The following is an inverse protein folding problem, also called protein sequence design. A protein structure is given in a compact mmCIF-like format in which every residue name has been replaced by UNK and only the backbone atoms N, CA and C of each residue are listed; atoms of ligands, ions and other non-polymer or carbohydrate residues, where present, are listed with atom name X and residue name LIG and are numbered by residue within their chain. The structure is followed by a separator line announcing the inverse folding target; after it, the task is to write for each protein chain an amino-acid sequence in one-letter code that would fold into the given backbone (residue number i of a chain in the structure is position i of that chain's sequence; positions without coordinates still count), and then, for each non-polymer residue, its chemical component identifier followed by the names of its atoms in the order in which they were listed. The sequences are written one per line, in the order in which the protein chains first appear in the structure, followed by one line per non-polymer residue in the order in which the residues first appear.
data_IF_961543681516
#
_entry.id   IF_961543681516
#
_cell.length_a   1.000
_cell.length_b   1.000
_cell.length_c   1.000
_cell.angle_alpha   90.00
_cell.angle_beta   90.00
_cell.angle_gamma   90.00
#
_symmetry.space_group_name_H-M   'P 1'
#
loop_
_entity.id
_entity.type
_entity.pdbx_description
1 polymer ?
#
# COMPACT_ATOMS: atom_id res chain seq x y z
N UNK A 1 22.21 -27.86 -51.60
CA UNK A 1 21.95 -27.35 -50.37
C UNK A 1 21.38 -26.28 -50.21
N UNK A 2 22.06 -25.05 -50.87
CA UNK A 2 21.42 -23.64 -50.91
C UNK A 2 20.35 -23.29 -51.71
N UNK A 3 19.34 -23.84 -52.59
CA UNK A 3 18.59 -23.64 -53.32
C UNK A 3 17.32 -24.45 -52.05
N UNK A 4 17.60 -25.71 -51.43
CA UNK A 4 16.28 -25.94 -50.79
C UNK A 4 16.20 -24.86 -49.27
N UNK A 5 17.54 -24.36 -48.64
CA UNK A 5 17.38 -23.52 -47.59
C UNK A 5 16.70 -22.14 -48.48
N UNK A 6 17.20 -21.50 -49.58
CA UNK A 6 15.90 -20.45 -49.69
C UNK A 6 15.08 -20.17 -50.28
N UNK A 7 14.10 -21.61 -50.48
CA UNK A 7 12.79 -22.21 -50.62
C UNK A 7 11.78 -22.20 -49.52
N UNK A 8 12.64 -22.56 -48.25
CA UNK A 8 11.83 -22.35 -46.76
C UNK A 8 11.91 -21.11 -46.35
N UNK A 9 12.79 -20.46 -46.91
CA UNK A 9 13.23 -18.73 -46.38
C UNK A 9 11.85 -18.02 -46.96
N UNK A 10 11.50 -18.58 -48.24
CA UNK A 10 10.81 -17.46 -49.25
C UNK A 10 9.23 -18.21 -48.55
N UNK A 11 9.24 -19.49 -48.41
CA UNK A 11 7.79 -20.09 -47.80
C UNK A 11 7.64 -19.05 -46.22
N UNK A 12 8.58 -19.04 -45.21
CA UNK A 12 8.45 -18.47 -44.25
C UNK A 12 8.41 -17.20 -44.30
N UNK A 13 8.73 -16.12 -45.27
CA UNK A 13 8.55 -14.84 -45.27
C UNK A 13 7.27 -14.64 -45.99
N UNK A 14 6.45 -15.64 -46.81
CA UNK A 14 4.94 -15.53 -47.51
C UNK A 14 4.08 -16.04 -46.26
N UNK A 15 4.72 -16.89 -45.73
CA UNK A 15 3.53 -16.67 -44.34
C UNK A 15 3.39 -15.45 -43.51
N UNK A 16 4.39 -15.06 -42.94
CA UNK A 16 4.90 -13.75 -42.10
C UNK A 16 3.95 -12.24 -42.81
N UNK A 17 4.55 -12.52 -44.42
CA UNK A 17 3.91 -11.06 -44.78
C UNK A 17 2.13 -11.74 -44.76
N UNK A 18 1.84 -12.62 -45.22
CA UNK A 18 0.37 -13.34 -44.96
C UNK A 18 -0.01 -13.07 -44.32
N UNK A 19 0.13 -13.53 -42.80
CA UNK A 19 0.11 -12.94 -41.82
C UNK A 19 -0.53 -11.39 -41.21
N UNK A 20 0.51 -10.40 -41.32
CA UNK A 20 0.47 -9.14 -41.37
C UNK A 20 -0.49 -8.59 -42.23
N UNK A 21 -1.30 -9.07 -43.47
CA UNK A 21 -1.76 -8.45 -44.41
C UNK A 21 -3.24 -9.46 -43.95
N UNK A 22 -3.17 -10.55 -43.19
CA UNK A 22 -4.44 -10.87 -42.74
C UNK A 22 -5.11 -9.96 -41.49
N UNK A 23 -4.14 -9.67 -41.03
CA UNK A 23 -4.28 -8.69 -39.58
C UNK A 23 -4.48 -7.48 -40.17
N UNK A 24 -3.82 -6.69 -41.13
CA UNK A 24 -4.61 -5.80 -41.47
C UNK A 24 -6.18 -5.97 -42.11
N UNK A 25 -6.06 -6.40 -42.85
CA UNK A 25 -7.17 -6.43 -43.58
C UNK A 25 -8.50 -7.02 -42.50
N UNK A 26 -8.16 -8.23 -41.55
CA UNK A 26 -9.41 -8.14 -40.28
C UNK A 26 -9.84 -6.70 -39.69
N UNK A 27 -8.31 -5.70 -39.69
CA UNK A 27 -8.41 -4.89 -38.67
C UNK A 27 -9.41 -4.09 -39.40
N UNK A 28 -9.06 -3.59 -40.91
CA UNK A 28 -10.14 -2.72 -42.11
C UNK A 28 -11.44 -3.07 -42.13
N UNK A 29 -11.69 -4.67 -41.96
CA UNK A 29 -13.10 -5.00 -42.13
C UNK A 29 -13.96 -5.30 -40.85
N UNK A 30 -13.30 -5.47 -39.71
CA UNK A 30 -14.27 -4.88 -38.44
C UNK A 30 -14.85 -3.83 -38.63
N UNK A 31 -16.09 -4.51 -37.66
CA UNK A 31 -16.81 -2.90 -37.96
C UNK A 31 -16.07 -1.70 -37.09
N UNK A 32 -15.85 -0.57 -37.39
CA UNK A 32 -15.04 0.11 -36.68
C UNK A 32 -16.52 0.27 -35.13
N UNK A 33 -16.25 -0.17 -34.35
CA UNK A 33 -17.33 -0.20 -33.39
C UNK A 33 -16.75 1.32 -32.64
N UNK A 34 -17.75 2.64 -32.68
CA UNK A 34 -17.65 3.54 -31.85
C UNK A 34 -18.48 3.95 -30.68
N UNK A 35 -17.35 3.50 -29.59
CA UNK A 35 -17.87 3.79 -28.37
C UNK A 35 -16.73 3.42 -27.48
N UNK A 36 -16.71 3.70 -26.59
CA UNK A 36 -15.60 3.53 -25.20
C UNK A 36 -16.49 2.03 -24.88
N UNK A 37 -15.70 0.66 -24.95
CA UNK A 37 -15.98 -0.61 -24.14
C UNK A 37 -16.57 -0.22 -22.59
N UNK A 38 -17.34 -0.95 -22.20
CA UNK A 38 -17.26 -1.38 -20.95
C UNK A 38 -16.69 -1.08 -19.94
N UNK A 39 -15.86 -0.50 -19.13
CA UNK A 39 -14.76 -0.96 -18.73
C UNK A 39 -14.86 -1.46 -17.13
N UNK A 40 -13.82 -2.42 -16.98
CA UNK A 40 -14.15 -3.32 -15.96
C UNK A 40 -12.81 -3.49 -15.18
N UNK A 41 -12.84 -3.07 -14.06
CA UNK A 41 -11.47 -3.52 -12.88
C UNK A 41 -11.77 -4.87 -12.29
N UNK A 42 -10.39 -5.64 -13.19
CA UNK A 42 -10.21 -6.70 -12.37
C UNK A 42 -9.48 -6.76 -10.91
N UNK A 43 -9.65 -8.14 -10.18
CA UNK A 43 -9.38 -8.39 -9.12
C UNK A 43 -9.58 -7.30 -8.02
N UNK A 44 -10.12 -6.67 -7.72
CA UNK A 44 -10.18 -5.22 -7.15
C UNK A 44 -10.34 -6.16 -5.55
N UNK A 45 -9.88 -5.32 -4.84
CA UNK A 45 -9.79 -5.80 -3.00
C UNK A 45 -10.53 -5.38 -2.36
N UNK A 46 -11.00 -5.86 -1.46
CA UNK A 46 -12.41 -5.98 -0.65
C UNK A 46 -12.21 -4.98 0.01
N UNK A 47 -10.89 -4.20 0.30
CA UNK A 47 -10.34 -2.62 1.53
C UNK A 47 -10.39 -1.76 0.19
N UNK A 48 -10.99 -1.79 -0.84
CA UNK A 48 -11.14 -0.41 -2.52
C UNK A 48 -12.88 -0.35 -1.69
N UNK A 49 -12.65 1.10 -1.38
CA UNK A 49 -13.98 2.10 -1.29
C UNK A 49 -14.58 2.01 -2.59
N UNK A 50 -15.90 2.04 -3.35
CA UNK A 50 -17.02 2.11 -4.27
C UNK A 50 -16.09 4.17 -4.58
N UNK A 51 -15.69 5.23 -3.22
CA UNK A 51 -15.39 6.05 -4.02
C UNK A 51 -14.23 6.19 -4.51
N UNK A 52 -13.53 5.07 -4.07
CA UNK A 52 -12.19 4.78 -4.92
C UNK A 52 -12.00 4.67 -6.04
N UNK A 53 -13.13 3.41 -6.27
CA UNK A 53 -13.36 3.04 -7.94
C UNK A 53 -14.14 3.50 -8.51
N UNK A 54 -15.15 4.62 -8.36
CA UNK A 54 -15.79 5.93 -8.90
C UNK A 54 -14.68 6.76 -9.27
N UNK A 55 -13.83 6.85 -8.86
CA UNK A 55 -12.65 7.56 -9.15
C UNK A 55 -11.86 6.84 -10.19
N UNK A 56 -11.23 6.01 -10.17
CA UNK A 56 -10.84 4.96 -10.73
C UNK A 56 -11.43 4.98 -12.46
N UNK A 57 -12.95 4.75 -12.04
CA UNK A 57 -13.89 4.93 -13.88
C UNK A 57 -13.87 6.26 -14.19
N UNK A 58 -13.81 7.39 -13.40
CA UNK A 58 -13.73 8.96 -14.06
C UNK A 58 -12.50 9.12 -14.80
N UNK A 59 -11.80 8.83 -14.24
CA UNK A 59 -10.53 9.44 -14.57
C UNK A 59 -9.78 8.54 -15.56
N UNK A 60 -10.13 7.31 -15.48
CA UNK A 60 -10.24 6.18 -17.07
C UNK A 60 -11.04 6.45 -18.18
N UNK A 61 -12.24 7.06 -17.84
CA UNK A 61 -12.86 7.35 -19.01
C UNK A 61 -12.85 8.72 -19.78
N UNK A 62 -11.97 9.83 -18.71
CA UNK A 62 -12.00 11.03 -19.37
C UNK A 62 -11.71 11.43 -20.86
N UNK A 63 -11.09 11.21 -21.32
CA UNK A 63 -10.69 10.99 -22.70
C UNK A 63 -10.95 10.04 -23.43
N UNK A 64 -11.50 8.91 -23.68
CA UNK A 64 -11.60 7.49 -24.29
C UNK A 64 -12.89 7.43 -24.86
N UNK A 65 -13.74 8.13 -24.76
CA UNK A 65 -15.07 7.90 -25.13
C UNK A 65 -15.26 7.67 -27.03
N UNK A 66 -14.81 8.22 -27.93
CA UNK A 66 -14.56 8.34 -29.27
C UNK A 66 -13.24 7.82 -30.01
N UNK A 67 -12.27 7.26 -29.57
CA UNK A 67 -11.32 6.45 -29.93
C UNK A 67 -12.22 5.13 -30.52
N UNK A 68 -10.77 4.47 -31.14
CA UNK A 68 -10.56 3.18 -31.20
C UNK A 68 -10.58 2.29 -30.30
N UNK A 69 -10.97 0.63 -30.03
CA UNK A 69 -10.75 0.32 -28.90
C UNK A 69 -9.26 0.01 -28.24
N UNK A 70 -8.12 -0.16 -29.47
CA UNK A 70 -6.89 -0.14 -29.18
C UNK A 70 -6.11 1.36 -28.49
N UNK A 71 -6.61 2.11 -29.09
CA UNK A 71 -6.17 3.66 -28.99
C UNK A 71 -6.98 4.06 -27.47
N UNK A 72 -8.52 3.67 -26.97
CA UNK A 72 -8.89 3.85 -26.33
C UNK A 72 -8.48 3.41 -24.76
N UNK A 73 -7.60 1.44 -25.39
CA UNK A 73 -7.35 1.40 -24.43
C UNK A 73 -6.07 1.74 -23.57
N UNK A 74 -4.68 2.53 -24.65
CA UNK A 74 -4.02 3.20 -24.42
C UNK A 74 -3.63 4.21 -23.48
N UNK A 75 -4.58 4.78 -23.99
CA UNK A 75 -5.67 6.34 -23.50
C UNK A 75 -5.57 6.14 -21.88
N UNK A 76 -6.51 5.13 -21.87
CA UNK A 76 -6.92 4.63 -20.21
C UNK A 76 -5.93 3.86 -19.31
N UNK A 77 -4.93 3.31 -19.92
CA UNK A 77 -3.91 2.44 -19.32
C UNK A 77 -2.90 4.20 -18.69
N UNK A 78 -2.62 5.29 -19.44
CA UNK A 78 -2.08 6.50 -19.21
C UNK A 78 -2.39 6.90 -18.38
N UNK A 79 -3.69 7.62 -18.78
CA UNK A 79 -4.65 8.30 -17.70
C UNK A 79 -4.76 7.85 -16.46
N UNK A 80 -4.84 6.40 -16.15
CA UNK A 80 -3.84 5.48 -14.64
C UNK A 80 -3.10 5.44 -14.13
N UNK A 81 -2.22 5.32 -15.57
CA UNK A 81 -0.81 5.32 -14.48
C UNK A 81 -0.37 7.12 -14.03
N UNK A 82 -0.52 7.84 -14.86
CA UNK A 82 -0.21 9.08 -14.90
C UNK A 82 -1.19 9.83 -13.99
N UNK A 83 -2.51 9.73 -13.59
CA UNK A 83 -3.36 10.07 -12.93
C UNK A 83 -3.86 9.42 -11.47
N UNK A 84 -3.38 8.47 -11.31
CA UNK A 84 -4.18 7.54 -10.09
C UNK A 84 -2.73 6.63 -9.51
N UNK A 85 -2.45 7.49 -8.03
CA UNK A 85 -1.47 6.76 -7.63
C UNK A 85 -1.82 5.75 -6.37
N UNK A 86 -2.99 5.04 -6.52
CA UNK A 86 -3.84 3.83 -5.88
C UNK A 86 -3.04 2.74 -7.04
N UNK A 87 -3.03 2.81 -7.83
CA UNK A 87 -2.80 2.04 -9.44
C UNK A 87 -1.25 1.39 -9.19
N UNK A 88 -0.63 0.51 -9.67
CA UNK A 88 0.60 0.34 -10.02
C UNK A 88 0.71 -0.82 -10.97
N UNK A 89 1.69 -1.23 -11.96
CA UNK A 89 1.53 -2.20 -12.52
C UNK A 89 0.70 -2.43 -13.43
N UNK A 90 -0.31 -1.15 -14.01
CA UNK A 90 -1.47 -0.67 -14.86
C UNK A 90 -1.26 -1.48 -16.33
N UNK A 91 -2.38 -2.62 -16.65
CA UNK A 91 -2.29 -3.29 -17.62
C UNK A 91 -4.07 -3.25 -18.22
N UNK A 92 -4.22 -2.61 -19.56
CA UNK A 92 -5.35 -2.53 -20.15
C UNK A 92 -5.70 -3.46 -21.19
N UNK A 93 -6.57 -4.09 -21.23
CA UNK A 93 -6.56 -4.95 -22.33
C UNK A 93 -8.06 -5.26 -23.19
N UNK A 94 -8.41 -4.26 -24.48
CA UNK A 94 -9.47 -4.16 -25.09
C UNK A 94 -9.84 -5.72 -25.80
N UNK A 95 -10.71 -6.46 -24.97
CA UNK A 95 -11.59 -7.82 -25.89
C UNK A 95 -13.20 -7.41 -26.25
N UNK A 96 -13.47 -7.43 -27.57
CA UNK A 96 -14.94 -6.87 -28.09
C UNK A 96 -15.04 -6.12 -27.60
N UNK A 97 -16.05 -5.26 -26.70
CA UNK A 97 -16.13 -4.41 -26.29
C UNK A 97 -16.03 -4.02 -24.68
N UNK A 98 -14.83 -4.52 -23.98
CA UNK A 98 -14.74 -4.89 -22.84
C UNK A 98 -13.17 -3.84 -22.95
N UNK A 99 -13.23 -3.03 -21.78
CA UNK A 99 -11.67 -2.46 -21.38
C UNK A 99 -11.82 -2.90 -20.22
N UNK A 100 -11.07 -4.08 -19.99
CA UNK A 100 -10.05 -4.60 -18.69
C UNK A 100 -8.95 -4.25 -18.37
N UNK A 101 -8.95 -3.40 -16.99
CA UNK A 101 -8.10 -3.27 -16.41
C UNK A 101 -7.74 -3.97 -15.11
N UNK A 102 -5.90 -4.41 -15.43
CA UNK A 102 -5.65 -5.49 -14.33
C UNK A 102 -4.47 -4.53 -13.94
N UNK A 103 -4.25 -4.51 -12.41
CA UNK A 103 -3.11 -3.65 -12.04
C UNK A 103 -3.23 -4.08 -10.50
N UNK A 104 -2.14 -3.82 -9.81
CA UNK A 104 -1.18 -3.92 -8.52
C UNK A 104 -2.49 -2.73 -7.54
N UNK A 105 -2.99 -2.59 -6.68
CA UNK A 105 -3.71 -1.85 -5.84
C UNK A 105 -3.07 -2.00 -4.54
N UNK A 106 -2.42 -0.41 -4.80
CA UNK A 106 -1.56 -0.12 -3.24
C UNK A 106 -2.51 -0.07 -2.26
N UNK A 107 -1.63 -0.64 -1.19
CA UNK A 107 -2.48 -0.68 -0.04
C UNK A 107 -2.07 0.04 1.00
N UNK A 108 -2.82 1.13 1.43
CA UNK A 108 -2.80 1.87 2.42
C UNK A 108 -1.82 1.61 3.66
N UNK A 109 -0.96 1.72 4.38
CA UNK A 109 -0.35 1.50 5.45
C UNK A 109 -0.50 2.51 6.81
N UNK A 110 0.05 3.48 6.48
CA UNK A 110 -0.20 4.93 7.30
C UNK A 110 -0.73 6.15 7.33
N UNK A 111 -1.64 6.76 7.92
CA UNK A 111 -1.91 8.05 7.95
C UNK A 111 -0.83 9.15 8.36
N UNK A 112 -0.52 10.41 7.28
CA UNK A 112 0.18 11.36 7.14
C UNK A 112 -0.29 12.27 7.55
N UNK A 113 -0.14 13.32 8.24
CA UNK A 113 -0.99 15.24 8.66
C UNK A 113 0.21 15.46 8.86
N UNK A 114 -0.28 16.91 8.07
CA UNK A 114 1.20 18.26 7.95
C UNK A 114 -0.07 19.15 7.72
N UNK A 115 -0.39 19.70 8.57
CA UNK A 115 -1.18 21.08 8.59
C UNK A 115 -2.33 20.99 8.31
N UNK A 116 -3.30 20.96 7.24
CA UNK A 116 -4.26 21.26 6.42
C UNK A 116 -4.52 19.57 5.73
N UNK A 117 -3.15 19.57 5.32
CA UNK A 117 -3.10 18.01 4.19
C UNK A 117 -2.86 16.98 5.09
N UNK A 118 -3.89 16.02 4.54
CA UNK A 118 -3.53 14.90 4.67
C UNK A 118 -3.41 13.37 3.63
N UNK A 119 -3.00 12.63 4.05
CA UNK A 119 -2.41 11.95 2.66
C UNK A 119 -2.31 10.13 3.41
N UNK A 120 -1.87 9.52 2.70
CA UNK A 120 -1.63 8.05 3.01
C UNK A 120 -0.26 7.84 2.43
N UNK A 121 0.39 6.63 3.02
CA UNK A 121 1.71 5.95 2.35
C UNK A 121 1.45 4.74 2.66
N UNK A 122 1.46 3.76 1.21
CA UNK A 122 1.93 2.34 1.23
C UNK A 122 3.06 1.93 1.74
N UNK A 123 3.19 0.31 1.88
CA UNK A 123 4.47 -0.53 2.41
C UNK A 123 6.15 0.40 1.72
N UNK A 124 6.00 1.21 -0.18
CA UNK A 124 6.75 1.36 -0.52
C UNK A 124 7.23 2.64 -0.25
N UNK A 125 6.51 3.33 0.54
CA UNK A 125 6.42 5.13 1.17
C UNK A 125 6.03 5.75 -0.19
N UNK A 126 4.77 5.36 -0.85
CA UNK A 126 4.31 5.98 -1.92
C UNK A 126 3.15 7.08 -1.30
N UNK A 127 3.25 8.09 -1.52
CA UNK A 127 2.48 9.13 -1.06
C UNK A 127 1.30 8.84 -2.03
N UNK A 128 -0.20 8.83 -1.39
CA UNK A 128 -1.32 8.57 -1.47
C UNK A 128 -2.37 9.48 -1.64
N UNK A 129 -3.35 10.02 -2.24
CA UNK A 129 -4.16 10.93 -1.80
C UNK A 129 -5.28 10.29 -1.10
N UNK A 130 -5.54 11.17 0.19
CA UNK A 130 -6.53 10.98 1.19
C UNK A 130 -8.08 10.67 0.98
N UNK A 131 -8.66 9.47 1.03
CA UNK A 131 -9.82 9.13 0.78
C UNK A 131 -10.08 8.60 2.40
N UNK A 132 -11.34 8.58 2.61
CA UNK A 132 -11.92 7.85 3.97
C UNK A 132 -12.13 6.80 3.33
N UNK A 133 -11.41 5.88 4.50
CA UNK A 133 -11.31 4.90 4.54
C UNK A 133 -11.63 3.85 5.95
N UNK A 134 -12.57 3.94 6.48
CA UNK A 134 -13.03 3.82 7.69
C UNK A 134 -13.12 2.49 8.29
N UNK A 135 -13.18 1.32 6.99
CA UNK A 135 -12.95 0.31 7.38
C UNK A 135 -11.40 -0.86 7.53
N UNK A 136 -10.64 0.07 7.30
CA UNK A 136 -9.05 0.17 7.21
C UNK A 136 -8.85 0.11 8.87
N UNK A 137 -7.73 -0.12 9.35
CA UNK A 137 -6.70 0.15 10.93
C UNK A 137 -5.99 1.33 10.35
N UNK A 138 -5.83 1.76 9.75
CA UNK A 138 -4.64 2.87 9.10
C UNK A 138 -4.06 3.98 10.69
N UNK A 139 -3.10 3.21 10.89
CA UNK A 139 -2.10 3.96 11.70
C UNK A 139 -1.50 5.50 11.46
N UNK A 140 -1.95 6.54 12.46
CA UNK A 140 -1.46 7.88 12.09
C UNK A 140 -0.35 7.98 12.55
N UNK A 141 0.90 8.42 11.46
CA UNK A 141 2.13 8.22 11.54
C UNK A 141 3.15 9.81 12.12
N UNK A 142 2.99 10.28 13.50
CA UNK A 142 3.58 11.56 14.01
C UNK A 142 4.88 11.76 14.45
N UNK A 143 5.22 13.10 14.42
CA UNK A 143 6.44 13.13 14.89
C UNK A 143 7.34 13.42 13.55
N UNK A 144 7.12 13.97 12.24
CA UNK A 144 8.10 13.74 10.84
C UNK A 144 8.09 15.54 11.03
N UNK A 145 9.57 15.69 10.94
CA UNK A 145 9.99 16.95 11.04
C UNK A 145 9.10 17.84 10.10
N UNK A 146 9.09 18.97 10.21
CA UNK A 146 7.81 20.37 9.65
C UNK A 146 8.49 20.67 8.31
N UNK A 147 9.85 20.54 8.06
CA UNK A 147 10.32 20.98 7.25
C UNK A 147 10.85 20.31 5.69
N UNK A 148 10.30 19.10 5.63
CA UNK A 148 10.11 18.21 5.19
C UNK A 148 9.67 18.59 3.91
N UNK A 149 9.50 18.18 2.78
CA UNK A 149 8.89 18.90 1.19
C UNK A 149 8.54 17.41 1.04
N UNK A 150 7.10 17.56 0.68
CA UNK A 150 6.37 16.18 0.87
C UNK A 150 6.21 15.96 -0.63
N UNK A 151 6.48 14.65 -1.56
CA UNK A 151 6.35 14.52 -2.36
C UNK A 151 5.63 14.87 -2.96
N UNK A 152 5.50 14.42 -4.90
CA UNK A 152 3.78 14.50 -5.09
C UNK A 152 3.58 13.23 -5.23
N UNK A 153 1.85 13.08 -5.41
CA UNK A 153 0.71 11.78 -5.43
C UNK A 153 1.83 10.81 -6.21
N UNK A 154 1.98 9.36 -5.54
CA UNK A 154 2.61 8.57 -6.88
C UNK A 154 3.76 8.22 -6.88
N UNK A 155 4.55 9.73 -5.81
CA UNK A 155 5.86 9.45 -5.57
C UNK A 155 6.02 8.73 -4.20
N UNK A 156 7.38 8.16 -4.19
CA UNK A 156 8.43 7.44 -3.00
C UNK A 156 8.72 8.61 -2.21
N UNK A 157 8.52 8.45 -1.41
CA UNK A 157 8.85 9.58 0.05
C UNK A 157 9.95 9.04 1.04
N UNK A 158 10.99 9.12 0.57
CA UNK A 158 12.70 7.89 0.86
C UNK A 158 12.54 8.68 1.71
N UNK A 159 12.25 8.49 3.13
CA UNK A 159 12.79 8.81 4.92
C UNK A 159 13.18 7.66 5.51
N UNK A 160 14.38 7.78 6.49
CA UNK A 160 14.30 6.50 7.59
C UNK A 160 13.87 6.85 8.22
N UNK A 161 13.00 7.24 9.01
CA UNK A 161 11.94 7.47 9.92
C UNK A 161 10.70 7.17 9.82
N UNK A 162 10.37 7.40 8.51
CA UNK A 162 8.86 7.19 7.93
C UNK A 162 9.12 5.54 7.42
N UNK A 163 10.50 5.03 6.82
CA UNK A 163 10.94 3.54 6.98
C UNK A 163 10.21 2.55 7.91
N UNK A 164 11.46 3.38 8.96
CA UNK A 164 11.36 2.19 10.33
C UNK A 164 9.90 2.48 10.81
N UNK A 165 8.76 3.57 10.62
CA UNK A 165 7.30 3.35 11.09
C UNK A 165 6.72 2.32 10.66
N UNK A 166 6.44 2.23 8.92
CA UNK A 166 6.02 1.52 8.37
C UNK A 166 6.37 0.21 8.35
N UNK A 167 7.83 -0.46 8.78
CA UNK A 167 8.24 -1.11 8.89
C UNK A 167 7.57 -2.26 10.08
N UNK A 168 7.53 -1.39 10.99
CA UNK A 168 6.70 -1.51 12.58
C UNK A 168 5.23 -1.90 12.12
N UNK A 169 4.36 -1.23 11.35
CA UNK A 169 3.19 -1.43 10.78
C UNK A 169 2.76 -2.80 10.33
N UNK A 170 3.88 -3.03 9.35
CA UNK A 170 3.56 -4.01 8.36
C UNK A 170 3.65 -5.28 8.92
N UNK A 171 5.11 -5.21 10.02
CA UNK A 171 4.97 -7.02 11.11
C UNK A 171 3.58 -6.88 11.82
N UNK A 172 3.27 -5.60 12.58
CA UNK A 172 2.18 -5.85 12.88
C UNK A 172 0.69 -6.12 12.19
N UNK A 173 0.84 -5.74 10.82
CA UNK A 173 -0.26 -6.39 10.36
C UNK A 173 -0.76 -7.88 9.50
N UNK A 174 1.01 -8.37 9.57
CA UNK A 174 1.31 -9.67 9.19
C UNK A 174 1.01 -10.49 10.53
N UNK A 175 1.33 -10.24 11.50
CA UNK A 175 0.97 -10.81 12.62
C UNK A 175 -0.39 -11.35 13.51
N UNK A 176 -1.15 -9.65 12.90
CA UNK A 176 -2.91 -9.78 13.30
C UNK A 176 -3.40 -10.66 11.89
N UNK A 177 -2.64 -10.63 10.84
CA UNK A 177 -3.47 -12.03 10.02
C UNK A 177 -3.22 -13.14 10.30
N UNK A 178 -1.94 -13.71 10.98
CA UNK A 178 -1.61 -14.87 11.35
C UNK A 178 -2.24 -15.23 12.82
N UNK A 179 -2.27 -14.50 14.14
CA UNK A 179 -3.10 -14.52 15.28
C UNK A 179 -4.07 -14.02 15.80
N UNK A 180 -4.33 -13.20 14.92
CA UNK A 180 -5.36 -11.91 15.25
C UNK A 180 -6.22 -11.87 14.10
N UNK A 181 -6.94 -12.84 13.47
CA UNK A 181 -7.42 -12.08 12.26
C UNK A 181 -8.75 -11.63 12.39
N UNK A 182 -9.44 -12.34 13.47
CA UNK A 182 -11.04 -11.59 13.69
C UNK A 182 -11.27 -10.44 14.59
N UNK A 183 -10.02 -10.23 15.16
CA UNK A 183 -9.72 -8.89 15.89
C UNK A 183 -8.44 -8.41 15.83
N UNK A 184 -8.21 -8.18 14.61
CA UNK A 184 -6.55 -7.20 14.68
C UNK A 184 -6.30 -6.37 15.71
N UNK A 185 -4.86 -6.65 16.30
CA UNK A 185 -4.16 -5.43 17.37
C UNK A 185 -4.09 -4.21 16.86
N UNK A 186 -3.93 -3.74 15.41
CA UNK A 186 -4.07 -2.64 14.69
C UNK A 186 -4.89 -2.01 14.76
N UNK A 187 -6.20 -2.76 14.84
CA UNK A 187 -7.87 -1.79 15.21
C UNK A 187 -7.57 -0.80 16.38
N UNK A 188 -7.08 -1.62 17.61
CA UNK A 188 -6.70 -0.43 18.93
C UNK A 188 -5.69 0.74 18.54
N UNK A 189 -4.29 0.38 17.56
CA UNK A 189 -3.67 1.72 17.62
C UNK A 189 -3.85 2.95 16.71
N UNK A 190 -3.92 4.28 17.64
CA UNK A 190 -4.44 5.07 17.13
C UNK A 190 -3.15 5.41 15.93
N UNK A 191 -2.37 5.86 16.76
CA UNK A 191 -1.00 6.55 16.00
C UNK A 191 0.47 5.69 16.58
N UNK A 192 1.46 6.11 15.74
CA UNK A 192 3.20 5.55 15.84
C UNK A 192 3.95 7.45 16.11
N UNK A 193 4.46 7.40 17.01
CA UNK A 193 5.11 8.07 16.93
C UNK A 193 6.51 8.03 16.62
N UNK A 194 6.83 9.10 16.06
CA UNK A 194 8.80 9.03 15.60
C UNK A 194 8.97 9.97 15.81
N UNK A 195 9.05 10.88 16.76
CA UNK A 195 9.49 12.48 16.83
C UNK A 195 10.86 12.10 17.61
N UNK A 196 11.53 11.29 18.38
CA UNK A 196 12.39 11.06 18.71
C UNK A 196 13.51 9.56 17.61
N UNK A 197 12.93 9.80 16.72
CA UNK A 197 13.99 8.59 15.81
C UNK A 197 14.91 8.45 15.50
N UNK A 198 15.91 7.94 15.95
CA UNK A 198 17.02 7.63 15.94
C UNK A 198 18.02 9.52 16.94
N UNK A 199 16.94 9.07 18.35
CA UNK A 199 17.65 9.68 19.76
C UNK A 199 17.75 11.36 19.51
N UNK A 200 16.99 11.96 17.75
CA UNK A 200 17.37 13.03 17.94
C UNK A 200 17.00 14.08 19.08
N UNK A 201 15.96 14.07 19.94
CA UNK A 201 15.69 14.62 21.03
C UNK A 201 16.51 13.93 22.27
N UNK A 202 16.23 13.12 22.17
CA UNK A 202 16.89 12.18 23.65
C UNK A 202 17.41 10.75 23.32
N UNK A 203 18.58 10.67 23.14
CA UNK A 203 19.27 9.16 22.98
C UNK A 203 18.68 7.95 24.01
N UNK A 204 18.39 8.39 25.26
CA UNK A 204 17.95 8.07 26.40
C UNK A 204 16.81 7.37 26.45
N UNK A 205 15.98 8.42 25.87
CA UNK A 205 14.27 7.97 25.26
C UNK A 205 14.29 6.84 24.28
N UNK A 206 13.00 6.64 24.15
CA UNK A 206 12.62 5.18 23.30
C UNK A 206 12.40 6.24 21.74
N UNK A 207 12.75 5.39 20.82
CA UNK A 207 12.77 6.29 19.45
C UNK A 207 11.48 6.06 18.80
N UNK A 208 10.61 5.32 19.11
CA UNK A 208 9.32 4.88 18.00
C UNK A 208 8.52 4.28 19.66
N UNK A 209 7.06 5.23 19.92
CA UNK A 209 6.12 4.99 20.77
C UNK A 209 4.62 4.47 19.84
N UNK A 210 4.44 3.48 20.12
CA UNK A 210 2.67 3.22 19.53
C UNK A 210 1.82 3.65 20.65
N UNK A 211 0.87 4.51 20.33
CA UNK A 211 -0.29 5.00 21.49
C UNK A 211 -1.81 4.20 21.22
N UNK A 212 -2.58 3.71 21.45
CA UNK A 212 -3.91 3.31 21.24
C UNK A 212 -4.85 4.08 21.73
N UNK A 213 -6.06 4.07 21.08
CA UNK A 213 -7.53 4.88 21.11
C UNK A 213 -7.42 5.70 22.28
N UNK A 214 -7.24 4.97 23.45
CA UNK A 214 -7.24 5.50 24.99
C UNK A 214 -5.88 6.03 25.38
N UNK A 215 -5.22 6.74 24.66
CA UNK A 215 -3.35 7.40 24.77
C UNK A 215 -3.08 6.17 26.05
N UNK A 216 -3.21 4.94 25.64
CA UNK A 216 -2.38 4.02 26.63
C UNK A 216 -0.52 3.79 25.14
N UNK A 217 -0.03 3.87 26.20
CA UNK A 217 1.83 4.06 25.85
C UNK A 217 2.48 2.63 25.71
N UNK A 218 2.80 2.40 24.22
CA UNK A 218 3.21 1.23 23.92
C UNK A 218 4.77 1.50 23.18
N UNK A 219 5.53 1.49 24.60
CA UNK A 219 7.34 1.87 24.25
C UNK A 219 7.97 0.71 23.42
N UNK A 220 7.72 0.85 21.99
CA UNK A 220 8.54 -0.24 20.88
C UNK A 220 10.20 0.16 21.17
N UNK A 221 10.87 1.56 20.92
CA UNK A 221 12.33 1.49 21.55
C UNK A 221 12.78 1.96 20.81
N UNK A 222 13.87 0.92 19.91
CA UNK A 222 14.54 1.15 18.62
C UNK A 222 14.44 0.66 17.17
N UNK A 223 14.30 1.19 16.30
CA UNK A 223 14.29 0.49 14.60
C UNK A 223 14.33 -0.87 14.30
N UNK A 224 13.33 -1.47 13.82
CA UNK A 224 13.52 -2.82 13.75
C UNK A 224 14.87 -3.57 13.46
N UNK A 225 15.36 -4.24 13.89
CA UNK A 225 17.02 -4.87 13.57
C UNK A 225 17.93 -3.70 14.37
N UNK A 226 17.97 -2.94 15.15
CA UNK A 226 18.81 -2.04 15.72
C UNK A 226 18.65 -1.94 17.54
N UNK A 227 18.01 -3.70 17.55
CA UNK A 227 17.93 -3.61 19.43
C UNK A 227 19.07 -3.92 20.16
N UNK A 228 20.08 -4.40 19.30
CA UNK A 228 21.11 -5.16 19.97
C UNK A 228 21.75 -3.28 20.41
N UNK A 229 22.06 -2.40 19.21
CA UNK A 229 22.85 -1.01 19.70
C UNK A 229 21.93 -0.44 21.09
N UNK A 230 21.19 -0.75 21.14
CA UNK A 230 20.63 -0.14 22.48
C UNK A 230 19.99 -1.21 23.98
N UNK A 231 20.53 -2.30 23.82
CA UNK A 231 20.28 -3.12 24.23
C UNK A 231 18.99 -3.26 25.12
N UNK A 232 18.17 -3.84 23.77
CA UNK A 232 17.01 -3.77 24.13
C UNK A 232 16.75 -5.24 23.55
N UNK A 233 15.03 -5.80 23.87
CA UNK A 233 14.52 -7.28 23.38
C UNK A 233 14.11 -6.90 22.16
N UNK A 234 14.59 -8.55 21.30
CA UNK A 234 14.57 -8.63 20.07
C UNK A 234 13.61 -8.19 19.60
N UNK A 235 13.18 -8.04 18.09
CA UNK A 235 12.03 -7.52 17.76
C UNK A 235 10.84 -8.65 17.49
N UNK A 236 11.19 -10.06 17.70
CA UNK A 236 10.60 -11.20 17.86
C UNK A 236 10.01 -11.19 19.04
N UNK A 237 11.06 -10.93 20.11
CA UNK A 237 10.35 -10.63 21.61
C UNK A 237 9.07 -9.62 22.02
N UNK A 238 9.71 -8.11 21.15
CA UNK A 238 8.55 -7.58 21.36
C UNK A 238 7.27 -7.56 20.93
N UNK A 239 7.76 -8.34 19.74
CA UNK A 239 6.08 -9.19 19.11
C UNK A 239 5.33 -10.30 19.98
N UNK A 240 6.26 -11.07 20.34
CA UNK A 240 5.87 -12.01 21.40
C UNK A 240 4.97 -11.43 22.22
N UNK A 241 5.83 -10.54 22.93
CA UNK A 241 5.41 -9.64 24.61
C UNK A 241 3.68 -9.32 24.17
N UNK A 242 4.09 -8.20 23.07
CA UNK A 242 2.74 -7.47 23.25
C UNK A 242 1.21 -8.53 22.12
N UNK A 243 1.53 -9.23 21.55
CA UNK A 243 0.49 -10.30 21.41
C UNK A 243 0.32 -10.81 22.56
N UNK A 244 1.56 -11.78 23.02
CA UNK A 244 1.16 -12.73 24.49
C UNK A 244 0.30 -11.92 25.47
N UNK A 245 0.03 -10.34 25.69
CA UNK A 245 -0.42 -9.95 26.79
C UNK A 245 -2.41 -9.36 25.67
N UNK A 246 -1.96 -9.17 24.73
CA UNK A 246 -3.53 -8.72 23.43
C UNK A 246 -4.13 -10.15 23.91
N UNK A 247 -3.51 -11.24 23.89
CA UNK A 247 -4.39 -12.44 23.92
C UNK A 247 -5.54 -12.58 25.68
N UNK A 248 -3.99 -12.48 26.16
CA UNK A 248 -4.47 -12.61 27.62
C UNK A 248 -5.61 -11.92 27.80
N UNK A 249 -5.56 -10.80 27.62
CA UNK A 249 -6.30 -9.08 28.06
C UNK A 249 -7.37 -8.74 27.26
N UNK A 250 -7.86 -9.61 25.62
CA UNK A 250 -8.15 -9.18 24.71
C UNK A 250 -8.40 -8.01 24.22
N UNK A 251 -7.36 -6.87 25.15
CA UNK A 251 -7.40 -5.52 24.55
C UNK A 251 -6.06 -5.05 25.08
N UNK A 252 -5.35 -3.76 24.33
CA UNK A 252 -4.35 -2.91 24.56
C UNK A 252 -4.62 -1.83 25.48
N UNK A 253 -5.98 -1.22 25.74
CA UNK A 253 -6.78 0.12 26.01
C UNK A 253 -7.06 -0.57 28.02
N UNK A 254 -6.72 0.79 28.20
CA UNK A 254 -6.91 0.62 30.00
C UNK A 254 -6.98 -0.59 30.54
N UNK A 255 -6.08 -1.64 30.66
CA UNK A 255 -5.79 -2.64 31.08
C UNK A 255 -3.96 -2.62 31.47
N UNK A 256 -3.59 -1.88 30.58
CA UNK A 256 -2.02 -1.14 31.24
C UNK A 256 -2.22 -0.13 31.47
N UNK A 257 -1.04 0.45 32.52
CA UNK A 257 -0.74 1.63 32.50
C UNK A 257 0.15 1.99 31.50
N UNK A 258 0.93 1.33 31.04
CA UNK A 258 1.73 1.55 29.98
C UNK A 258 2.21 0.21 29.42
N UNK A 259 2.77 0.14 28.27
CA UNK A 259 3.28 -1.33 28.13
C UNK A 259 4.71 -1.36 27.28
N UNK A 260 5.99 -1.58 28.11
CA UNK A 260 7.42 -1.42 27.65
C UNK A 260 7.63 -2.75 27.04
N UNK A 261 7.93 -2.64 25.77
CA UNK A 261 8.46 -3.62 24.77
C UNK A 261 10.31 -3.29 24.69
N UNK A 262 10.75 -2.83 25.18
CA UNK A 262 12.20 -2.62 25.17
C UNK A 262 13.11 -3.51 26.24
N UNK A 263 12.63 -3.86 27.70
CA UNK A 263 13.02 -4.87 28.56
C UNK A 263 12.92 -6.13 28.28
N UNK A 264 13.40 -7.01 27.93
CA UNK A 264 12.60 -8.34 27.75
C UNK A 264 12.57 -9.09 29.28
N UNK A 265 12.92 -8.44 30.62
CA UNK A 265 12.87 -8.69 32.05
C UNK A 265 11.57 -7.78 32.75
N UNK A 266 11.07 -6.85 31.79
CA UNK A 266 9.72 -5.97 32.42
C UNK A 266 8.34 -6.86 32.02
N UNK A 267 7.59 -6.75 33.26
CA UNK A 267 6.40 -6.98 32.80
C UNK A 267 5.68 -6.07 33.04
N UNK A 268 4.46 -6.37 32.18
CA UNK A 268 3.62 -4.76 31.61
C UNK A 268 2.90 -4.59 33.28
N UNK A 269 2.97 -3.38 33.32
CA UNK A 269 2.33 -3.27 35.02
C UNK A 269 0.69 -2.76 34.13
N UNK A 270 0.34 -4.19 34.94
CA UNK A 270 -1.28 -3.22 35.38
C UNK A 270 -1.98 -2.25 35.89
N UNK A 271 -3.14 -1.93 35.74
CA UNK A 271 -3.56 -0.54 36.61
C UNK A 271 -3.67 -0.94 37.88
N UNK A 272 -3.28 -0.21 38.90
CA UNK A 272 -3.29 -0.69 40.63
C UNK A 272 -5.29 -0.28 40.90
N UNK A 273 -5.57 -1.36 41.29
CA UNK A 273 -7.45 -1.58 41.78
C UNK A 273 -6.78 -0.14 42.71
N UNK A 274 -7.12 1.53 42.42
CA UNK A 274 -7.99 1.84 43.95
C UNK A 274 -9.14 1.54 44.10
N UNK A 275 -9.15 0.83 45.26
CA UNK A 275 -10.01 0.32 46.14
C UNK A 275 -10.65 1.78 47.06
#
# INVERSE_FOLDING_TARGET
MILKVLAVVSVLCGIVIGLISLEKYVKKTAPVRQGAGDLVLADVPLWVSDQLKEKVYTIATAEGRNLELDDAALSVQRNIEELIPWLDEVKVRATHNILRVEARWRKPVALVKSGLIKFYVDAEQVVLDFMPMPEMPIVEIKGLPLVTKIPPLGEVWQRDDLAAAIMILDRLDDMDKSLTPDKPLLSEIERIDISNFNGRHNSRQAHIILYTKDNTEIIWGAEVGKWQQHLESTDEQKLAKLYGYYKEYGTLSGAAKFINLRDPRDNIPLPIDKY
#
